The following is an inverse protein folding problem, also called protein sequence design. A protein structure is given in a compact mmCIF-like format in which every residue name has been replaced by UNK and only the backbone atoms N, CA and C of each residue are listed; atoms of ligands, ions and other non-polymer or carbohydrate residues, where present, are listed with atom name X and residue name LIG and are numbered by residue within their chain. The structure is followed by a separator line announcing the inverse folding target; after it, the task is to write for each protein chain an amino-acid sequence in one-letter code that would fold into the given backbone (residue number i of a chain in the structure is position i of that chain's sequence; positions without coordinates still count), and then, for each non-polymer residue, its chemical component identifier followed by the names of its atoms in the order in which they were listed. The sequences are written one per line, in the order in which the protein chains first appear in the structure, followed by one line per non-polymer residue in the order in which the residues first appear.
data_IF_732514240435
#
_entry.id   IF_732514240435
#
_cell.length_a   1.000
_cell.length_b   1.000
_cell.length_c   1.000
_cell.angle_alpha   90.00
_cell.angle_beta   90.00
_cell.angle_gamma   90.00
#
_symmetry.space_group_name_H-M   'P 1'
#
loop_
_entity.id
_entity.type
_entity.pdbx_description
1 polymer ?
#
# COMPACT_ATOMS: atom_id res chain seq x y z
N UNK A 1 -50.30 37.34 -9.02
CA UNK A 1 -51.94 37.15 -8.58
C UNK A 1 -51.95 35.38 -8.42
N UNK A 2 -51.85 35.85 -7.28
CA UNK A 2 -53.02 35.36 -6.08
C UNK A 2 -53.74 33.72 -6.09
N UNK A 3 -53.38 32.62 -5.58
CA UNK A 3 -54.17 32.64 -4.05
C UNK A 3 -53.04 30.90 -3.79
N UNK A 4 -52.44 30.29 -2.71
CA UNK A 4 -52.67 30.37 -0.90
C UNK A 4 -53.77 29.28 -1.09
N UNK A 5 -53.64 28.30 -0.26
CA UNK A 5 -54.55 27.63 0.84
C UNK A 5 -53.31 25.93 0.63
N UNK A 6 -52.46 25.72 2.10
CA UNK A 6 -52.48 25.36 3.42
C UNK A 6 -53.27 24.74 4.16
N UNK A 7 -53.09 23.57 3.88
CA UNK A 7 -53.66 22.56 5.18
C UNK A 7 -52.23 21.65 5.51
N UNK A 8 -51.87 21.97 7.44
CA UNK A 8 -52.79 21.39 8.83
C UNK A 8 -52.00 20.28 9.04
N UNK A 9 -50.93 20.19 9.23
CA UNK A 9 -50.07 19.07 10.52
C UNK A 9 -51.32 17.84 11.18
N UNK A 10 -50.59 17.11 11.69
CA UNK A 10 -50.86 15.87 12.70
C UNK A 10 -49.58 15.51 12.76
N UNK A 11 -49.09 15.82 14.01
CA UNK A 11 -47.77 15.31 14.80
C UNK A 11 -48.21 14.40 15.41
N UNK A 12 -48.18 12.73 15.83
CA UNK A 12 -48.43 11.92 16.75
C UNK A 12 -46.77 11.49 17.18
N UNK A 13 -47.05 12.14 18.67
CA UNK A 13 -45.80 11.69 19.36
C UNK A 13 -46.65 10.73 20.63
N UNK A 14 -45.83 9.57 20.42
CA UNK A 14 -45.68 8.82 21.48
C UNK A 14 -45.64 7.09 21.52
N UNK A 15 -45.00 7.04 21.96
CA UNK A 15 -43.95 5.39 21.76
C UNK A 15 -42.90 5.13 22.49
N UNK A 16 -42.74 5.29 23.73
CA UNK A 16 -41.51 5.03 24.31
C UNK A 16 -41.58 3.44 24.41
N UNK A 17 -41.17 2.73 23.75
CA UNK A 17 -40.79 1.35 23.31
C UNK A 17 -38.91 1.21 24.25
N UNK A 18 -38.85 0.64 25.78
CA UNK A 18 -37.49 0.13 25.71
C UNK A 18 -37.20 -1.32 24.52
N UNK A 19 -36.53 -0.75 23.89
CA UNK A 19 -35.43 -2.29 23.66
C UNK A 19 -34.26 -1.96 23.25
N UNK A 20 -33.56 -2.04 24.41
CA UNK A 20 -32.07 -2.45 24.23
C UNK A 20 -31.37 -2.91 23.58
N UNK A 21 -30.04 -2.85 23.02
CA UNK A 21 -29.02 -3.96 21.93
C UNK A 21 -29.80 -5.27 21.26
N UNK A 22 -29.46 -4.40 20.52
CA UNK A 22 -28.97 -5.84 19.49
C UNK A 22 -28.51 -5.05 18.50
N UNK A 23 -27.23 -4.72 18.47
CA UNK A 23 -26.02 -4.23 17.05
C UNK A 23 -26.32 -5.43 16.71
N UNK A 24 -26.41 -5.74 15.51
CA UNK A 24 -26.51 -6.34 14.73
C UNK A 24 -24.96 -5.94 13.22
N UNK A 25 -23.86 -6.08 14.39
CA UNK A 25 -22.86 -6.85 13.71
C UNK A 25 -23.08 -7.81 13.41
N UNK A 26 -23.62 -8.09 12.12
CA UNK A 26 -23.38 -9.34 10.92
C UNK A 26 -21.99 -9.39 10.91
N UNK A 27 -20.85 -10.69 11.33
CA UNK A 27 -19.44 -10.30 11.82
C UNK A 27 -19.27 -10.31 10.38
N UNK A 28 -18.70 -8.81 9.83
CA UNK A 28 -17.67 -8.80 8.68
C UNK A 28 -16.44 -10.02 8.90
N UNK A 29 -16.50 -10.68 8.09
CA UNK A 29 -14.58 -11.36 7.32
C UNK A 29 -14.23 -10.69 8.12
N UNK A 30 -12.61 -10.98 8.66
CA UNK A 30 -12.02 -9.66 9.16
C UNK A 30 -11.05 -9.12 7.50
N UNK A 31 -11.56 -7.87 7.47
CA UNK A 31 -11.14 -7.09 6.32
C UNK A 31 -9.89 -8.47 5.48
N UNK A 32 -9.46 -7.99 4.11
CA UNK A 32 -8.89 -8.97 3.56
C UNK A 32 -7.31 -8.11 4.08
N UNK A 33 -6.32 -8.76 4.91
CA UNK A 33 -4.97 -8.37 4.90
C UNK A 33 -4.99 -7.38 3.87
N UNK A 34 -4.02 -5.78 4.19
CA UNK A 34 -3.85 -5.27 3.23
C UNK A 34 -2.74 -5.20 2.36
N UNK A 35 -1.65 -6.03 3.08
CA UNK A 35 -0.34 -6.52 2.61
C UNK A 35 0.00 -8.12 3.61
N UNK A 36 0.60 -9.31 3.07
CA UNK A 36 1.10 -9.84 3.24
C UNK A 36 2.55 -10.12 3.30
N UNK A 37 3.28 -10.17 3.89
CA UNK A 37 4.60 -10.65 3.81
C UNK A 37 5.24 -12.12 4.16
N UNK A 38 6.36 -12.56 3.20
CA UNK A 38 6.57 -13.64 3.35
C UNK A 38 8.33 -13.41 3.07
N UNK A 39 9.38 -14.16 3.55
CA UNK A 39 10.67 -13.96 3.85
C UNK A 39 10.91 -14.61 2.28
N UNK A 40 11.82 -13.96 2.23
CA UNK A 40 12.89 -14.55 0.58
C UNK A 40 11.32 -14.43 -0.83
N UNK A 41 9.88 -14.32 -0.82
CA UNK A 41 9.62 -14.03 -1.37
C UNK A 41 8.75 -12.62 -2.00
N UNK A 42 8.56 -11.29 -0.87
CA UNK A 42 8.47 -10.23 -0.10
C UNK A 42 7.06 -9.96 -0.35
N UNK A 43 6.07 -9.00 -0.35
CA UNK A 43 4.91 -8.54 0.10
C UNK A 43 4.03 -8.81 -1.30
N UNK A 44 2.92 -9.52 -0.87
CA UNK A 44 1.70 -9.84 -2.03
C UNK A 44 0.92 -8.18 -1.12
N UNK A 45 0.12 -7.61 -2.13
CA UNK A 45 -0.35 -6.52 -1.60
C UNK A 45 -2.11 -6.68 -2.03
N UNK A 46 -3.01 -6.54 -1.76
CA UNK A 46 -4.50 -6.16 -1.94
C UNK A 46 -4.49 -5.00 -3.34
N UNK A 47 -5.42 -4.87 -3.78
CA UNK A 47 -5.42 -4.10 -5.30
C UNK A 47 -6.01 -2.89 -4.52
N UNK A 48 -6.56 -2.50 -3.31
CA UNK A 48 -6.93 -1.42 -2.40
C UNK A 48 -5.55 -0.72 -2.15
N UNK A 49 -4.71 -1.73 -1.62
CA UNK A 49 -2.96 -1.24 -0.89
C UNK A 49 -2.49 -0.86 -2.03
N UNK A 50 -2.62 -1.02 -2.98
CA UNK A 50 -1.53 -0.59 -4.49
C UNK A 50 -2.04 0.96 -4.66
N UNK A 51 -3.58 0.48 -4.78
CA UNK A 51 -4.06 2.06 -4.96
C UNK A 51 -3.50 2.94 -4.57
N UNK A 52 -3.85 3.00 -2.60
CA UNK A 52 -3.73 3.43 -2.23
C UNK A 52 -2.36 4.13 -1.45
N UNK A 53 -1.31 3.38 -1.54
CA UNK A 53 0.08 3.45 -1.49
C UNK A 53 0.72 4.19 -2.93
N UNK A 54 -0.47 4.41 -3.78
CA UNK A 54 -0.02 4.89 -5.46
C UNK A 54 0.99 4.53 -6.10
N UNK A 55 0.74 2.76 -6.14
CA UNK A 55 1.95 1.95 -6.35
C UNK A 55 2.16 2.16 -7.86
N UNK A 56 3.05 2.05 -8.56
CA UNK A 56 3.41 2.27 -10.32
C UNK A 56 4.77 1.32 -10.58
N UNK A 57 4.93 1.07 -11.51
CA UNK A 57 5.80 0.35 -11.65
C UNK A 57 6.35 0.27 -13.43
N UNK A 58 7.65 0.05 -13.53
CA UNK A 58 8.26 -0.03 -15.30
C UNK A 58 9.32 -1.31 -15.16
N UNK A 59 9.66 -1.26 -16.85
CA UNK A 59 10.83 -2.05 -16.96
C UNK A 59 12.10 -1.49 -16.55
N UNK A 60 13.03 -2.10 -15.67
CA UNK A 60 14.27 -1.40 -15.95
C UNK A 60 15.10 -1.43 -17.12
N UNK A 61 15.77 -0.64 -17.42
CA UNK A 61 16.37 -0.38 -18.78
C UNK A 61 17.87 -0.80 -18.73
N UNK A 62 18.49 -1.55 -19.77
CA UNK A 62 19.49 -1.79 -20.26
C UNK A 62 19.98 -0.45 -20.99
N UNK A 63 21.37 0.64 -20.63
CA UNK A 63 22.00 0.92 -20.95
C UNK A 63 23.87 0.70 -20.91
N UNK A 64 24.31 0.55 -22.20
CA UNK A 64 25.72 -0.46 -22.27
C UNK A 64 25.91 -1.58 -21.24
N UNK A 65 26.48 -1.70 -20.47
CA UNK A 65 26.74 -2.59 -19.32
C UNK A 65 25.99 -2.14 -17.75
N UNK A 66 25.07 -1.37 -17.58
CA UNK A 66 24.36 -1.22 -16.18
C UNK A 66 23.35 -1.07 -16.61
N UNK A 67 22.55 -1.48 -15.71
CA UNK A 67 20.66 -1.13 -15.59
C UNK A 67 20.76 -0.11 -15.10
N UNK A 68 19.73 0.97 -15.86
CA UNK A 68 19.04 2.01 -15.81
C UNK A 68 17.84 1.58 -14.70
N UNK A 69 17.39 2.45 -13.82
CA UNK A 69 16.14 2.92 -12.93
C UNK A 69 16.35 4.41 -12.58
N UNK A 70 14.56 4.69 -12.83
CA UNK A 70 14.24 6.09 -12.22
C UNK A 70 15.02 6.37 -10.59
N UNK A 71 15.33 7.31 -10.15
CA UNK A 71 15.98 7.52 -9.05
C UNK A 71 14.73 7.71 -7.96
N UNK A 72 13.36 7.38 -8.34
CA UNK A 72 12.26 7.33 -7.43
C UNK A 72 12.06 5.64 -7.19
N UNK A 73 12.55 4.65 -7.78
CA UNK A 73 12.56 3.63 -7.31
C UNK A 73 13.52 3.16 -6.45
N UNK A 74 14.76 4.10 -6.09
CA UNK A 74 15.46 3.36 -5.07
C UNK A 74 15.37 4.04 -3.70
N UNK A 75 15.28 3.24 -2.90
CA UNK A 75 15.16 3.40 -1.42
C UNK A 75 16.34 3.19 -1.20
N UNK A 76 16.53 4.71 -0.13
CA UNK A 76 17.83 4.69 0.75
C UNK A 76 17.53 4.92 2.19
N UNK A 77 17.93 3.58 2.90
CA UNK A 77 17.87 3.93 4.12
C UNK A 77 19.34 3.48 4.66
N UNK A 78 18.80 3.39 6.38
CA UNK A 78 19.73 2.94 7.46
C UNK A 78 20.49 1.42 7.07
N UNK A 79 19.60 0.69 6.18
CA UNK A 79 20.30 -0.82 6.19
C UNK A 79 20.47 -1.31 4.54
N UNK A 80 20.71 0.24 4.00
CA UNK A 80 21.60 -0.01 2.15
C UNK A 80 20.66 0.63 1.30
N UNK A 81 20.78 0.38 0.00
CA UNK A 81 20.04 0.78 -0.81
C UNK A 81 19.75 -0.69 -1.79
N UNK A 82 18.09 -0.51 -2.02
CA UNK A 82 17.32 -0.77 -2.55
C UNK A 82 16.13 -0.81 -3.37
N UNK A 83 15.78 -1.63 -4.57
CA UNK A 83 14.95 -1.66 -5.45
C UNK A 83 13.65 -2.65 -5.24
N UNK A 84 12.69 -2.40 -5.31
CA UNK A 84 11.38 -3.34 -5.30
C UNK A 84 11.10 -4.08 -6.93
N UNK A 85 11.16 -5.11 -6.43
CA UNK A 85 11.72 -6.29 -7.84
C UNK A 85 10.19 -6.82 -7.83
N UNK A 86 9.27 -7.06 -9.09
CA UNK A 86 8.17 -7.57 -9.40
C UNK A 86 8.51 -8.85 -9.33
N UNK A 87 8.15 -9.80 -8.34
CA UNK A 87 8.12 -11.27 -8.48
C UNK A 87 6.95 -11.87 -8.47
N UNK A 88 6.36 -12.59 -9.85
CA UNK A 88 4.90 -12.58 -10.27
C UNK A 88 4.19 -11.23 -9.43
N UNK A 89 2.86 -11.69 -8.28
CA UNK A 89 2.16 -11.16 -8.23
C UNK A 89 3.08 -10.24 -6.50
N UNK A 90 3.81 -10.80 -6.37
CA UNK A 90 4.52 -10.00 -4.81
C UNK A 90 5.90 -9.22 -4.87
N UNK A 91 5.98 -8.16 -4.46
CA UNK A 91 7.30 -7.42 -4.24
C UNK A 91 8.39 -7.55 -3.50
N UNK A 92 9.70 -8.42 -4.13
CA UNK A 92 10.67 -8.61 -3.46
C UNK A 92 11.48 -7.01 -3.18
N UNK A 93 12.29 -6.71 -1.60
CA UNK A 93 13.19 -6.00 -1.45
C UNK A 93 14.35 -6.59 -2.35
N UNK A 94 14.85 -5.50 -3.21
CA UNK A 94 16.51 -6.62 -3.97
C UNK A 94 17.31 -5.29 -3.78
N UNK A 95 18.49 -5.88 -2.89
CA UNK A 95 19.64 -4.68 -2.67
C UNK A 95 20.47 -4.53 -3.95
N UNK A 96 20.53 -3.71 -4.17
CA UNK A 96 21.48 -2.92 -5.36
C UNK A 96 22.89 -2.23 -4.40
N UNK A 97 23.69 -1.91 -5.99
CA UNK A 97 24.80 -0.90 -5.95
C UNK A 97 24.32 -0.26 -6.56
N UNK A 98 23.95 1.43 -5.96
CA UNK A 98 24.02 2.40 -6.94
C UNK A 98 24.93 3.15 -7.48
N UNK A 99 24.95 3.51 -8.58
CA UNK A 99 26.61 3.94 -9.51
C UNK A 99 26.07 5.78 -9.54
N UNK A 100 26.45 6.24 -10.77
CA UNK A 100 25.99 7.53 -11.00
C UNK A 100 24.86 7.98 -11.21
N UNK A 101 24.20 9.13 -10.47
CA UNK A 101 23.12 9.58 -10.72
C UNK A 101 22.85 10.70 -11.82
N UNK A 102 22.18 10.63 -12.77
CA UNK A 102 21.98 11.49 -13.82
C UNK A 102 20.72 12.01 -14.39
N UNK A 103 20.35 13.19 -15.00
CA UNK A 103 19.02 13.20 -15.59
C UNK A 103 17.99 12.13 -15.19
N UNK A 104 17.96 12.41 -14.01
CA UNK A 104 17.00 11.87 -13.02
C UNK A 104 16.78 10.61 -13.12
N UNK A 105 18.01 9.66 -13.39
CA UNK A 105 17.92 8.07 -13.21
C UNK A 105 19.75 7.59 -12.51
N UNK A 106 19.49 6.57 -12.21
CA UNK A 106 20.42 6.15 -11.91
C UNK A 106 20.83 4.88 -12.35
N UNK A 107 21.95 4.76 -12.62
CA UNK A 107 22.76 3.72 -12.79
C UNK A 107 22.81 1.96 -11.82
N UNK A 108 22.43 1.36 -11.73
CA UNK A 108 22.61 -0.06 -10.93
C UNK A 108 23.78 -0.75 -11.25
N UNK A 109 24.84 -0.71 -10.61
CA UNK A 109 26.22 -1.82 -11.12
C UNK A 109 26.11 -3.28 -10.61
N UNK A 110 24.69 -3.91 -10.16
CA UNK A 110 24.57 -4.81 -9.08
C UNK A 110 23.04 -4.70 -8.46
N UNK A 111 22.61 -5.99 -9.10
CA UNK A 111 21.49 -6.47 -8.00
C UNK A 111 20.14 -6.51 -8.98
N UNK A 112 20.33 -5.84 -10.15
CA UNK A 112 19.05 -6.07 -11.17
C UNK A 112 19.69 -6.25 -12.40
N UNK A 113 18.69 -6.84 -13.14
CA UNK A 113 18.77 -7.62 -14.28
C UNK A 113 17.96 -6.63 -15.53
N UNK A 114 18.25 -6.32 -17.06
CA UNK A 114 17.30 -6.04 -17.95
C UNK A 114 15.86 -6.64 -17.99
N UNK A 115 14.75 -5.76 -17.96
CA UNK A 115 13.25 -6.31 -18.04
C UNK A 115 13.26 -6.65 -16.83
N UNK A 116 13.64 -6.38 -15.55
CA UNK A 116 13.12 -6.57 -14.15
C UNK A 116 12.14 -5.30 -13.92
N UNK A 117 11.07 -6.18 -14.00
CA UNK A 117 10.02 -4.90 -13.40
C UNK A 117 10.11 -4.54 -11.90
N UNK A 118 10.23 -2.85 -12.02
CA UNK A 118 10.65 -2.66 -10.79
C UNK A 118 9.35 -1.25 -10.71
N UNK A 119 9.20 -1.17 -8.70
CA UNK A 119 8.48 -0.25 -8.29
C UNK A 119 8.94 1.24 -8.77
N UNK A 120 8.26 2.17 -9.14
CA UNK A 120 8.67 3.25 -9.49
C UNK A 120 8.01 4.70 -8.48
N UNK A 121 6.82 4.19 -7.98
CA UNK A 121 6.86 5.21 -7.21
C UNK A 121 5.86 4.09 -5.69
N UNK A 122 5.27 4.68 -4.95
CA UNK A 122 4.71 3.63 -3.65
C UNK A 122 5.85 3.12 -3.13
N UNK A 123 7.17 3.19 -3.21
CA UNK A 123 8.55 2.49 -2.93
C UNK A 123 8.26 2.60 -0.97
N UNK A 124 8.10 3.85 -0.92
CA UNK A 124 8.04 4.04 0.86
C UNK A 124 6.92 3.39 1.51
N UNK A 125 5.79 3.41 0.58
CA UNK A 125 4.66 2.10 1.25
C UNK A 125 4.83 0.90 1.19
N UNK A 126 5.76 0.51 0.22
CA UNK A 126 6.05 -0.95 0.25
C UNK A 126 7.11 -1.22 1.59
N UNK A 127 8.31 -0.20 1.86
CA UNK A 127 8.94 -0.29 2.79
C UNK A 127 8.51 -0.22 4.33
N UNK A 128 7.36 0.73 4.37
CA UNK A 128 6.87 0.28 6.08
C UNK A 128 5.85 -0.71 5.75
N UNK A 129 4.86 -1.33 4.89
CA UNK A 129 4.08 -2.21 4.98
C UNK A 129 5.78 -4.02 4.92
N UNK A 130 6.37 -3.79 4.65
CA UNK A 130 7.21 -4.49 5.04
C UNK A 130 8.19 -4.68 6.76
N UNK A 131 8.21 -3.44 6.72
CA UNK A 131 8.92 -3.11 8.39
C UNK A 131 7.87 -3.37 9.63
N UNK A 132 6.50 -2.90 9.44
CA UNK A 132 5.55 -3.42 10.05
C UNK A 132 4.90 -5.10 9.97
N UNK A 133 5.13 -5.57 9.45
CA UNK A 133 5.25 -7.13 9.15
C UNK A 133 6.89 -7.74 10.13
N UNK A 134 7.71 -7.26 9.73
CA UNK A 134 9.21 -7.29 10.24
C UNK A 134 9.48 -7.13 11.58
N UNK A 135 9.32 -6.23 12.21
CA UNK A 135 9.53 -5.67 13.14
C UNK A 135 8.09 -4.57 14.18
N UNK A 136 7.23 -4.88 13.54
CA UNK A 136 5.83 -4.10 14.47
C UNK A 136 5.40 -4.71 15.36
N UNK A 137 5.79 -5.49 15.92
CA UNK A 137 4.98 -5.86 17.15
C UNK A 137 4.04 -6.60 16.91
N UNK A 138 3.61 -6.98 18.12
CA UNK A 138 1.50 -7.37 18.52
C UNK A 138 1.41 -5.93 19.45
N UNK A 139 0.27 -5.30 18.56
CA UNK A 139 0.10 -4.15 19.01
C UNK A 139 -0.59 -4.47 21.13
N UNK A 140 -0.30 -3.16 21.53
CA UNK A 140 -0.65 -3.52 23.36
C UNK A 140 -2.57 -3.47 23.27
N UNK A 141 -3.35 -3.20 22.26
CA UNK A 141 -4.53 -3.58 22.27
C UNK A 141 -5.35 -4.70 22.57
N UNK A 142 -4.11 -6.01 22.18
CA UNK A 142 -4.12 -8.07 22.61
C UNK A 142 -4.99 -7.11 24.09
N UNK A 143 -4.75 -6.74 24.78
CA UNK A 143 -5.33 -6.68 26.56
C UNK A 143 -5.04 -7.94 27.32
N UNK A 144 -4.04 -8.18 27.59
CA UNK A 144 -4.08 -9.22 29.04
C UNK A 144 -4.43 -9.01 29.97
#
# INVERSE_FOLDING_TARGET
MKTSISILLVVALVGCGKQAASGQSEGAAPPAKAAEFKKGQGLLLSAEAIEFIGLRKAEAQAKADRVLVPVQALLRNSEGAFVFVQNGQRWLRTEVKPGVESDGSIQVADGLLEGDVIAIAGVWGLWLAELQAIKGGVGCADGH
#
